data_IF_037327710267
#
_entry.id   IF_037327710267
#
_cell.length_a   1.000
_cell.length_b   1.000
_cell.length_c   1.000
_cell.angle_alpha   90.00
_cell.angle_beta   90.00
_cell.angle_gamma   90.00
#
_symmetry.space_group_name_H-M   'P 1'
#
loop_
_entity.id
_entity.type
_entity.pdbx_description
1 polymer ?
#
# COMPACT_ATOMS: atom_id res chain seq x y z
N UNK A 1 -10.07 15.95 -29.53
CA UNK A 1 -9.35 14.68 -29.41
C UNK A 1 -9.49 14.16 -28.29
N UNK A 2 -10.22 12.91 -28.04
CA UNK A 2 -10.14 12.24 -26.55
C UNK A 2 -9.21 12.30 -25.65
N UNK A 3 -8.71 12.55 -24.19
CA UNK A 3 -7.57 12.21 -23.78
C UNK A 3 -7.31 10.60 -23.71
N UNK A 4 -6.17 10.21 -24.25
CA UNK A 4 -5.62 9.02 -24.13
C UNK A 4 -5.76 8.47 -22.75
N UNK A 5 -6.38 7.26 -22.51
CA UNK A 5 -6.17 6.86 -21.31
C UNK A 5 -5.71 5.31 -21.05
N UNK A 6 -4.79 5.63 -19.85
CA UNK A 6 -3.83 4.75 -19.41
C UNK A 6 -3.76 4.47 -18.25
N UNK A 7 -3.73 2.96 -17.81
CA UNK A 7 -4.29 1.90 -16.85
C UNK A 7 -2.63 1.89 -16.07
N UNK A 8 -2.23 1.84 -15.06
CA UNK A 8 -1.37 1.40 -14.42
C UNK A 8 -1.77 0.56 -13.08
N UNK A 9 -1.46 -0.87 -13.68
CA UNK A 9 -1.94 -2.13 -13.32
C UNK A 9 -1.26 -3.32 -11.87
N UNK A 10 -1.42 -3.32 -11.22
CA UNK A 10 -0.80 -3.95 -10.02
C UNK A 10 -0.92 -5.66 -10.82
N UNK A 11 0.24 -5.76 -11.54
CA UNK A 11 0.51 -7.45 -12.04
C UNK A 11 0.26 -8.33 -11.12
N UNK A 12 1.16 -8.44 -9.82
CA UNK A 12 1.07 -9.39 -8.82
C UNK A 12 -0.37 -9.59 -8.32
N UNK A 13 -1.36 -8.85 -7.98
CA UNK A 13 -2.69 -8.95 -7.49
C UNK A 13 -3.36 -9.90 -8.73
N UNK A 14 -3.13 -9.14 -10.10
CA UNK A 14 -3.88 -10.31 -11.15
C UNK A 14 -3.28 -11.15 -11.37
N UNK A 15 -2.39 -11.72 -11.41
CA UNK A 15 -1.28 -13.21 -11.60
C UNK A 15 -2.43 -13.37 -10.30
N UNK A 16 -2.15 -13.26 -9.31
CA UNK A 16 -2.55 -13.86 -8.09
C UNK A 16 -3.79 -14.35 -8.24
N UNK A 17 -4.84 -13.34 -8.38
CA UNK A 17 -5.85 -13.64 -8.09
C UNK A 17 -6.54 -14.77 -9.87
N UNK A 18 -5.50 -14.66 -10.67
CA UNK A 18 -6.35 -15.54 -12.08
C UNK A 18 -5.55 -17.22 -11.55
N UNK A 19 -4.91 -16.96 -10.32
CA UNK A 19 -3.72 -18.32 -10.31
C UNK A 19 -5.05 -19.10 -9.08
N UNK A 20 -5.22 -18.00 -8.41
CA UNK A 20 -6.20 -18.89 -7.73
C UNK A 20 -7.56 -19.69 -7.99
N UNK A 21 -8.13 -18.48 -8.65
CA UNK A 21 -9.36 -18.75 -9.17
C UNK A 21 -9.51 -19.92 -9.75
N UNK A 22 -7.84 -20.77 -10.51
CA UNK A 22 -8.11 -21.88 -11.36
C UNK A 22 -7.53 -23.20 -10.60
N UNK A 23 -7.25 -22.91 -9.24
CA UNK A 23 -6.26 -23.78 -7.90
C UNK A 23 -7.45 -24.54 -7.94
N UNK A 24 -7.72 -25.90 -7.99
CA UNK A 24 -8.35 -27.22 -7.53
C UNK A 24 -7.77 -27.94 -6.95
N UNK A 25 -8.44 -29.31 -5.99
CA UNK A 25 -7.78 -29.71 -5.16
C UNK A 25 -8.67 -31.34 -6.28
N UNK A 26 -7.84 -32.32 -5.80
CA UNK A 26 -8.44 -33.99 -5.93
C UNK A 26 -8.15 -34.70 -5.13
N UNK A 27 -9.17 -35.63 -4.54
CA UNK A 27 -9.14 -36.13 -3.21
C UNK A 27 -8.99 -38.08 -4.01
N UNK A 28 -8.25 -38.51 -3.71
CA UNK A 28 -8.02 -40.11 -4.06
C UNK A 28 -8.41 -40.74 -2.86
N UNK A 29 -8.86 -41.96 -3.34
CA UNK A 29 -9.42 -43.41 -3.01
C UNK A 29 -8.82 -43.47 -1.00
N UNK A 30 -7.35 -43.11 -1.16
CA UNK A 30 -6.55 -43.43 -0.01
C UNK A 30 -7.05 -42.30 1.18
N UNK A 31 -7.61 -40.66 0.48
CA UNK A 31 -7.48 -40.03 1.97
C UNK A 31 -6.96 -38.64 1.20
N UNK A 32 -5.81 -38.82 -0.12
CA UNK A 32 -4.74 -38.07 0.24
C UNK A 32 -5.26 -37.15 -1.21
N UNK A 33 -5.39 -35.78 -0.74
CA UNK A 33 -5.58 -34.12 -1.29
C UNK A 33 -4.63 -33.45 -1.76
N UNK A 34 -4.30 -33.62 -3.40
CA UNK A 34 -3.42 -32.88 -3.84
C UNK A 34 -3.99 -31.88 -4.45
N UNK A 35 -3.40 -30.33 -3.94
CA UNK A 35 -3.62 -29.16 -5.37
C UNK A 35 -3.51 -29.45 -6.74
N UNK A 36 -3.95 -29.34 -7.82
CA UNK A 36 -3.36 -29.35 -9.06
C UNK A 36 -4.27 -27.68 -9.94
N UNK A 37 -3.71 -27.25 -11.23
CA UNK A 37 -4.17 -26.01 -11.60
C UNK A 37 -3.56 -26.12 -12.93
N UNK A 38 -3.89 -26.03 -14.12
CA UNK A 38 -4.05 -25.73 -15.72
C UNK A 38 -3.20 -24.44 -16.08
N UNK A 39 -2.16 -24.51 -16.87
CA UNK A 39 -1.21 -23.49 -17.00
C UNK A 39 -2.56 -22.43 -18.08
N UNK A 40 -3.15 -23.11 -18.81
CA UNK A 40 -3.86 -22.38 -19.63
C UNK A 40 -4.99 -21.86 -19.49
N UNK A 41 -5.19 -22.94 -18.50
CA UNK A 41 -6.97 -22.00 -17.82
C UNK A 41 -6.42 -20.94 -17.29
N UNK A 42 -5.34 -20.55 -16.47
CA UNK A 42 -4.62 -19.38 -15.42
C UNK A 42 -4.44 -18.10 -17.03
N UNK A 43 -3.79 -19.16 -17.89
CA UNK A 43 -4.06 -17.61 -18.98
C UNK A 43 -4.97 -17.10 -19.64
N UNK A 44 -6.02 -18.28 -19.83
CA UNK A 44 -6.96 -17.60 -20.62
C UNK A 44 -7.62 -17.08 -19.49
N UNK A 45 -7.98 -16.83 -18.06
CA UNK A 45 -8.58 -15.93 -16.91
C UNK A 45 -7.98 -14.97 -16.96
N UNK A 46 -6.49 -14.95 -16.52
CA UNK A 46 -5.80 -13.74 -16.47
C UNK A 46 -5.65 -12.68 -17.96
N UNK A 47 -6.07 -12.91 -19.41
CA UNK A 47 -6.25 -12.21 -20.39
C UNK A 47 -7.64 -12.00 -20.39
N UNK A 48 -8.70 -12.36 -19.99
CA UNK A 48 -9.85 -12.27 -20.17
C UNK A 48 -10.41 -11.53 -18.58
N UNK A 49 -9.66 -11.33 -17.46
CA UNK A 49 -8.90 -10.16 -16.87
C UNK A 49 -8.99 -8.75 -17.41
N UNK A 50 -7.68 -8.43 -17.59
CA UNK A 50 -7.29 -8.02 -18.57
C UNK A 50 -7.94 -7.33 -19.41
N UNK A 51 -8.48 -7.93 -20.51
CA UNK A 51 -9.06 -7.33 -21.35
C UNK A 51 -10.98 -6.23 -20.83
N UNK A 52 -11.41 -7.67 -20.35
CA UNK A 52 -12.46 -6.61 -19.61
C UNK A 52 -11.87 -5.12 -18.89
N UNK A 53 -10.84 -5.42 -18.02
CA UNK A 53 -10.75 -4.13 -17.58
C UNK A 53 -10.65 -2.80 -18.20
N UNK A 54 -9.95 -3.32 -19.72
CA UNK A 54 -9.09 -2.25 -20.47
C UNK A 54 -10.52 -1.92 -21.25
N UNK A 55 -11.48 -2.86 -21.71
CA UNK A 55 -12.51 -2.48 -22.39
C UNK A 55 -13.44 -1.57 -20.97
N UNK A 56 -13.93 -2.20 -19.74
CA UNK A 56 -14.95 -1.25 -19.09
C UNK A 56 -14.19 0.29 -18.54
N UNK A 57 -12.81 0.62 -18.70
CA UNK A 57 -12.08 1.77 -18.34
C UNK A 57 -12.17 2.37 -19.73
N UNK A 58 -12.08 2.20 -20.61
CA UNK A 58 -12.14 2.17 -22.47
C UNK A 58 -10.50 2.57 -22.18
N UNK A 59 -9.46 2.13 -21.92
CA UNK A 59 -8.49 2.35 -21.85
C UNK A 59 -7.57 2.19 -22.89
N UNK A 60 -6.54 2.94 -24.08
CA UNK A 60 -6.01 3.25 -24.97
C UNK A 60 -4.42 1.90 -24.79
N UNK A 61 -4.02 1.90 -23.43
CA UNK A 61 -2.91 1.23 -22.86
C UNK A 61 -3.25 0.82 -21.56
N UNK A 62 -2.41 -0.60 -21.31
CA UNK A 62 -2.07 -0.87 -20.37
C UNK A 62 -0.55 -0.95 -19.76
N UNK A 63 -0.12 -0.33 -18.72
CA UNK A 63 1.35 -1.08 -17.83
C UNK A 63 0.82 -1.30 -16.64
N UNK A 64 1.35 -2.95 -16.78
CA UNK A 64 1.25 -3.79 -15.70
C UNK A 64 2.58 -3.83 -15.27
N UNK A 65 2.85 -3.49 -14.03
CA UNK A 65 4.04 -3.39 -12.69
C UNK A 65 3.87 -5.13 -12.02
N UNK A 66 5.09 -5.46 -11.82
CA UNK A 66 5.20 -6.46 -11.29
C UNK A 66 6.40 -6.29 -9.80
N UNK A 67 6.42 -7.01 -8.53
CA UNK A 67 7.51 -6.95 -7.49
C UNK A 67 8.93 -7.23 -8.19
N UNK A 68 9.62 -6.81 -7.87
CA UNK A 68 11.15 -7.11 -8.40
C UNK A 68 10.88 -8.51 -7.76
N UNK A 69 11.51 -9.39 -8.26
CA UNK A 69 11.98 -10.81 -8.14
C UNK A 69 13.10 -10.86 -6.76
N UNK A 70 13.67 -9.61 -7.28
CA UNK A 70 14.85 -9.55 -6.04
C UNK A 70 14.31 -9.65 -4.53
N UNK A 71 15.51 -10.61 -3.73
CA UNK A 71 14.91 -10.22 -2.33
C UNK A 71 15.26 -8.85 -1.35
N UNK A 72 15.97 -8.02 -2.45
CA UNK A 72 16.71 -7.05 -1.64
C UNK A 72 16.11 -5.82 -2.02
N UNK A 73 14.70 -5.80 -1.09
CA UNK A 73 13.50 -4.67 -1.44
C UNK A 73 13.90 -3.47 -0.60
N UNK A 74 13.87 -2.34 -0.96
CA UNK A 74 14.40 -1.26 -0.40
C UNK A 74 13.78 -1.10 0.85
N UNK A 75 12.51 -1.63 1.26
CA UNK A 75 12.10 -1.41 2.95
C UNK A 75 12.72 -2.41 3.98
N UNK A 76 13.48 -3.30 3.36
CA UNK A 76 14.27 -4.29 3.87
C UNK A 76 15.47 -3.08 4.77
N UNK A 77 16.30 -2.13 3.86
CA UNK A 77 16.89 -1.14 4.46
C UNK A 77 16.46 -0.25 5.72
N UNK A 78 15.26 -0.58 5.68
CA UNK A 78 14.11 0.61 6.85
C UNK A 78 14.18 -0.12 7.74
N UNK A 79 13.67 -1.63 7.64
CA UNK A 79 13.11 -2.37 8.83
C UNK A 79 13.44 -4.23 8.66
N UNK A 80 14.50 -4.75 8.62
CA UNK A 80 14.80 -5.85 8.12
C UNK A 80 14.11 -7.12 8.24
N UNK A 81 13.01 -6.75 9.50
CA UNK A 81 11.47 -7.72 9.52
C UNK A 81 10.32 -7.68 8.89
N UNK A 82 10.67 -6.92 8.02
CA UNK A 82 9.45 -6.16 6.84
C UNK A 82 9.04 -7.36 6.04
N UNK A 83 7.46 -7.62 6.39
CA UNK A 83 6.97 -8.55 5.70
C UNK A 83 7.57 -10.32 6.14
N UNK A 84 8.02 -10.31 7.20
CA UNK A 84 8.75 -11.54 7.39
C UNK A 84 7.74 -12.37 7.59
N UNK A 85 6.79 -12.38 8.49
CA UNK A 85 5.37 -13.21 8.61
C UNK A 85 5.08 -13.48 7.47
N UNK A 86 5.17 -13.21 6.21
CA UNK A 86 4.21 -13.38 4.73
C UNK A 86 4.95 -15.01 4.58
N UNK A 87 5.84 -15.34 5.29
CA UNK A 87 6.62 -16.40 4.46
C UNK A 87 6.05 -17.76 4.78
N UNK A 88 5.33 -18.20 5.37
CA UNK A 88 4.34 -19.48 5.88
C UNK A 88 3.49 -19.37 4.74
N UNK A 89 2.88 -18.55 3.72
CA UNK A 89 1.77 -18.65 3.26
C UNK A 89 1.58 -19.34 1.97
N UNK A 90 1.08 -20.37 1.77
CA UNK A 90 0.46 -21.32 0.70
C UNK A 90 0.61 -20.09 -0.88
N UNK A 91 1.17 -20.04 -1.42
CA UNK A 91 0.41 -19.38 -2.47
C UNK A 91 0.39 -20.55 -3.85
N UNK A 92 -0.91 -19.64 -4.59
CA UNK A 92 -1.40 -20.29 -5.66
C UNK A 92 -0.16 -21.14 -7.06
N UNK A 93 -0.56 -22.25 -7.59
CA UNK A 93 0.68 -23.25 -7.87
C UNK A 93 0.87 -22.66 -9.53
N UNK A 94 0.20 -21.65 -9.62
CA UNK A 94 0.40 -20.82 -11.18
C UNK A 94 0.99 -19.93 -10.76
N UNK A 95 0.81 -18.87 -9.30
CA UNK A 95 1.59 -17.29 -9.61
C UNK A 95 2.90 -17.14 -10.22
N UNK A 96 3.48 -18.06 -9.83
CA UNK A 96 4.97 -17.55 -10.95
C UNK A 96 4.83 -18.20 -12.33
N UNK A 97 4.24 -18.85 -13.02
CA UNK A 97 3.99 -19.07 -14.34
C UNK A 97 2.88 -18.11 -14.84
N UNK A 98 2.10 -17.35 -14.10
CA UNK A 98 1.48 -16.27 -14.78
C UNK A 98 2.26 -14.81 -14.40
N UNK A 99 2.95 -14.18 -13.81
CA UNK A 99 3.87 -13.72 -13.73
C UNK A 99 4.57 -13.48 -14.69
N UNK A 100 5.20 -14.40 -15.07
CA UNK A 100 6.27 -14.90 -16.14
C UNK A 100 5.35 -14.48 -17.72
N UNK A 101 3.62 -14.82 -17.78
CA UNK A 101 3.48 -14.90 -18.30
C UNK A 101 3.43 -13.26 -18.63
N UNK A 102 2.93 -12.78 -17.57
CA UNK A 102 2.57 -11.14 -17.58
C UNK A 102 3.99 -10.45 -18.71
N UNK A 103 4.95 -10.92 -18.15
CA UNK A 103 5.97 -10.26 -19.03
C UNK A 103 6.12 -10.77 -19.79
N UNK A 104 6.06 -12.16 -20.85
CA UNK A 104 6.14 -12.19 -22.39
C UNK A 104 5.17 -11.87 -22.88
N UNK A 105 4.44 -11.86 -22.03
CA UNK A 105 2.68 -11.60 -23.68
C UNK A 105 2.45 -9.96 -23.48
N UNK A 106 2.10 -9.35 -22.08
CA UNK A 106 1.90 -7.96 -22.24
C UNK A 106 3.11 -7.08 -21.97
N UNK A 107 4.27 -7.77 -22.01
CA UNK A 107 5.70 -6.83 -21.49
C UNK A 107 5.50 -6.22 -19.66
N UNK A 108 5.17 -6.80 -19.29
CA UNK A 108 4.81 -6.06 -17.65
C UNK A 108 6.19 -6.33 -16.98
N UNK A 109 6.49 -5.11 -16.87
CA UNK A 109 7.64 -4.67 -15.55
C UNK A 109 7.85 -4.78 -14.63
N UNK A 110 9.21 -4.76 -13.92
CA UNK A 110 9.79 -4.25 -12.64
C UNK A 110 10.74 -3.39 -12.70
N UNK A 111 10.93 -2.49 -11.43
CA UNK A 111 11.90 -1.67 -11.34
C UNK A 111 12.69 -2.15 -10.04
N UNK A 112 14.06 -2.22 -10.17
CA UNK A 112 14.77 -2.60 -9.23
C UNK A 112 14.65 -2.26 -7.98
N UNK A 113 14.60 -3.46 -6.86
CA UNK A 113 14.49 -3.34 -5.36
C UNK A 113 12.99 -2.47 -4.96
N UNK A 114 11.87 -3.17 -6.14
CA UNK A 114 10.47 -2.14 -5.87
C UNK A 114 9.69 -2.95 -6.02
N UNK A 115 8.48 -2.73 -5.20
CA UNK A 115 7.96 -3.70 -5.52
C UNK A 115 6.70 -2.62 -6.30
N UNK A 116 5.69 -3.44 -7.09
CA UNK A 116 4.58 -3.24 -7.91
C UNK A 116 4.05 -1.99 -7.34
N UNK A 117 3.69 -1.83 -6.38
CA UNK A 117 2.81 -0.59 -5.79
C UNK A 117 3.92 0.88 -5.82
N UNK A 118 5.29 0.26 -5.15
CA UNK A 118 6.02 1.47 -5.55
C UNK A 118 6.29 2.32 -7.20
N UNK A 119 6.18 1.49 -8.13
CA UNK A 119 6.62 1.15 -9.58
C UNK A 119 5.10 1.73 -10.34
N UNK A 120 4.19 1.89 -9.65
CA UNK A 120 3.17 2.64 -9.95
C UNK A 120 2.48 3.81 -9.06
N UNK A 121 3.43 4.02 -7.92
CA UNK A 121 3.11 5.35 -7.60
C UNK A 121 3.93 6.42 -8.36
N UNK A 122 5.45 5.91 -8.84
CA UNK A 122 6.55 6.62 -8.73
C UNK A 122 5.47 6.78 -10.90
N UNK A 123 5.19 6.17 -11.67
CA UNK A 123 4.75 6.06 -12.68
C UNK A 123 3.37 7.02 -12.67
N UNK A 124 2.57 7.23 -11.65
CA UNK A 124 1.50 7.62 -11.40
C UNK A 124 1.69 9.36 -11.14
N UNK A 125 2.75 9.66 -10.50
CA UNK A 125 3.06 10.86 -10.50
C UNK A 125 4.48 11.17 -11.57
N UNK A 126 4.19 10.53 -12.54
CA UNK A 126 5.74 11.17 -13.69
C UNK A 126 5.24 12.89 -14.08
N UNK A 127 5.97 13.66 -14.22
CA UNK A 127 5.45 15.17 -14.93
C UNK A 127 5.21 15.47 -15.83
N UNK A 128 5.31 14.11 -17.42
CA UNK A 128 5.29 14.38 -18.63
C UNK A 128 4.65 13.49 -19.10
N UNK A 129 3.11 13.12 -18.58
CA UNK A 129 1.68 12.51 -18.86
C UNK A 129 1.16 13.46 -19.62
N UNK A 130 1.17 14.85 -19.71
CA UNK A 130 0.60 16.05 -20.70
C UNK A 130 -1.45 15.63 -20.28
N UNK A 131 -1.67 15.69 -21.10
CA UNK A 131 -3.20 15.48 -21.06
C UNK A 131 -3.66 14.23 -20.77
N UNK A 132 -2.77 13.45 -20.69
CA UNK A 132 -3.32 11.83 -20.69
C UNK A 132 -3.98 11.18 -19.22
N UNK A 133 -4.78 10.81 -19.46
CA UNK A 133 -5.87 10.28 -18.58
C UNK A 133 -5.27 8.98 -17.55
N UNK A 134 -4.80 9.60 -16.71
CA UNK A 134 -3.53 7.76 -15.64
C UNK A 134 -4.58 7.21 -14.97
N UNK A 135 -4.81 6.07 -14.78
CA UNK A 135 -6.09 5.64 -14.00
C UNK A 135 -5.28 4.43 -13.29
N UNK A 136 -4.54 4.67 -11.38
CA UNK A 136 -4.01 3.62 -10.72
C UNK A 136 -5.43 2.52 -10.85
N UNK A 137 -4.36 1.32 -11.20
CA UNK A 137 -6.00 -0.03 -11.31
C UNK A 137 -5.11 -1.30 -10.30
N UNK A 138 -6.02 -1.18 -8.87
CA UNK A 138 -5.49 -2.40 -8.00
C UNK A 138 -6.56 -2.45 -6.96
N UNK A 139 -6.08 -2.97 -5.98
CA UNK A 139 -7.23 -3.76 -5.27
C UNK A 139 -6.11 -2.51 -3.33
N UNK A 140 -5.15 -2.98 -3.03
CA UNK A 140 -4.27 -2.65 -1.87
C UNK A 140 -5.34 -0.81 -1.54
N UNK A 141 -5.69 -0.64 -0.37
CA UNK A 141 -6.00 0.23 0.18
C UNK A 141 -4.43 1.43 0.25
N UNK A 142 -3.15 0.57 0.08
CA UNK A 142 -1.86 1.43 0.07
C UNK A 142 -2.11 2.45 -1.58
N UNK A 143 -2.42 2.29 -2.29
CA UNK A 143 -2.84 3.25 -3.17
C UNK A 143 -3.44 4.26 -3.21
N UNK A 144 -4.62 4.65 -2.21
CA UNK A 144 -4.92 5.90 -1.68
C UNK A 144 -3.74 6.70 -0.84
N UNK A 145 -2.81 6.52 -1.09
CA UNK A 145 -1.50 7.31 -0.42
C UNK A 145 -0.60 7.66 -1.88
N UNK A 146 -1.24 7.52 -2.70
CA UNK A 146 -0.96 8.05 -4.30
C UNK A 146 -1.86 9.29 -4.91
N UNK A 147 -1.67 10.19 -5.38
CA UNK A 147 -2.29 11.28 -5.82
C UNK A 147 -3.02 11.12 -7.14
N UNK A 148 -4.15 11.08 -8.06
CA UNK A 148 -4.41 10.60 -8.74
C UNK A 148 -5.86 10.37 -9.40
N UNK A 149 -6.43 9.62 -10.43
CA UNK A 149 -7.59 8.69 -10.47
C UNK A 149 -7.13 7.40 -10.39
N UNK A 150 -8.00 6.61 -9.71
CA UNK A 150 -7.71 5.06 -9.21
C UNK A 150 -9.36 4.50 -9.43
N UNK A 151 -8.89 3.46 -9.91
CA UNK A 151 -9.61 2.47 -10.08
C UNK A 151 -9.40 1.16 -9.04
N UNK A 152 -10.62 1.01 -7.94
CA UNK A 152 -10.46 -0.28 -7.09
C UNK A 152 -10.90 -1.37 -8.14
N UNK A 153 -10.47 -2.90 -7.82
CA UNK A 153 -10.99 -4.04 -8.50
C UNK A 153 -12.39 -4.31 -7.82
N UNK A 154 -13.07 -4.95 -9.05
CA UNK A 154 -15.15 -4.17 -8.34
C UNK A 154 -15.16 -3.66 -7.60
N UNK A 155 -14.94 -2.19 -7.08
CA UNK A 155 -15.49 -0.67 -7.18
C UNK A 155 -16.67 -0.51 -8.13
N UNK A 156 -17.79 -0.88 -8.93
CA UNK A 156 -18.51 -0.69 -9.15
C UNK A 156 -19.69 -0.18 -8.92
N UNK A 157 -20.70 0.74 -9.72
CA UNK A 157 -21.78 1.10 -8.89
C UNK A 157 -22.88 0.21 -9.17
N UNK A 158 -24.38 0.34 -8.56
CA UNK A 158 -25.33 -0.34 -8.87
C UNK A 158 -25.65 -1.08 -9.66
N UNK A 159 -25.07 -0.38 -11.20
CA UNK A 159 -25.45 -0.67 -12.06
C UNK A 159 -24.58 -1.70 -13.27
N UNK A 160 -23.21 -1.50 -11.94
CA UNK A 160 -22.04 -2.32 -12.83
C UNK A 160 -21.23 -1.49 -13.45
N UNK A 161 -20.82 -0.31 -13.54
CA UNK A 161 -20.41 0.34 -14.06
C UNK A 161 -19.21 1.09 -12.96
N UNK A 162 -17.44 1.05 -13.47
CA UNK A 162 -16.50 0.80 -12.72
C UNK A 162 -16.53 2.81 -11.95
N UNK A 163 -16.43 2.45 -10.74
CA UNK A 163 -16.34 3.94 -10.25
C UNK A 163 -14.54 4.26 -10.01
N UNK A 164 -14.58 5.17 -10.94
CA UNK A 164 -13.25 5.72 -10.48
C UNK A 164 -13.10 7.03 -9.76
N UNK A 165 -12.01 6.63 -8.77
CA UNK A 165 -12.16 7.89 -7.57
C UNK A 165 -10.96 9.02 -7.93
N UNK A 166 -11.10 10.11 -7.76
CA UNK A 166 -10.11 10.76 -7.30
C UNK A 166 -9.55 10.88 -5.96
N UNK A 167 -8.19 11.04 -5.91
CA UNK A 167 -7.39 11.06 -4.77
C UNK A 167 -6.67 12.72 -4.74
N UNK A 168 -6.85 13.56 -4.09
CA UNK A 168 -5.92 15.02 -4.38
C UNK A 168 -4.72 14.50 -3.78
N UNK A 169 -3.74 15.17 -3.90
CA UNK A 169 -2.32 15.50 -2.86
C UNK A 169 -2.72 15.32 -1.66
N UNK A 170 -3.82 16.25 -1.10
CA UNK A 170 -3.86 16.70 0.52
C UNK A 170 -4.03 15.25 1.23
N UNK A 171 -5.50 14.57 0.05
CA UNK A 171 -5.91 13.28 1.25
C UNK A 171 -4.87 11.76 0.75
N UNK A 172 -3.99 12.34 -0.32
CA UNK A 172 -2.90 10.91 -0.71
C UNK A 172 -2.05 10.97 0.59
N UNK A 173 -1.12 12.40 1.02
CA UNK A 173 -1.01 12.71 2.32
C UNK A 173 -1.53 12.43 3.44
N UNK A 174 -2.55 12.64 3.77
CA UNK A 174 -3.14 11.86 5.29
C UNK A 174 -2.98 11.00 5.20
N UNK A 175 -3.49 10.36 4.05
CA UNK A 175 -3.97 8.46 4.28
C UNK A 175 -2.42 8.08 4.49
N UNK A 176 -1.19 8.61 3.68
CA UNK A 176 0.04 8.14 4.50
C UNK A 176 0.23 8.47 5.86
N UNK A 177 -0.24 9.58 5.86
CA UNK A 177 -0.17 9.60 7.99
C UNK A 177 -0.92 8.96 8.59
N UNK A 178 -2.17 8.75 8.39
CA UNK A 178 -3.15 7.64 8.61
C UNK A 178 -2.46 6.25 9.00
N UNK A 179 -1.98 5.95 7.81
CA UNK A 179 -1.43 4.68 7.84
C UNK A 179 0.04 4.57 8.49
N UNK A 180 0.85 5.82 9.37
CA UNK A 180 1.81 5.58 9.58
C UNK A 180 1.56 5.92 11.04
N UNK A 181 0.28 6.22 11.82
CA UNK A 181 -0.29 5.94 13.10
C UNK A 181 -1.17 4.63 12.89
N UNK A 182 -1.63 4.24 11.92
CA UNK A 182 -2.80 2.87 12.11
C UNK A 182 -1.74 1.79 11.82
N UNK A 183 -0.12 1.88 11.45
CA UNK A 183 0.49 0.43 11.30
C UNK A 183 -0.24 -0.58 10.25
N UNK A 184 0.91 -1.57 9.62
CA UNK A 184 -0.41 -2.44 8.87
C UNK A 184 0.14 -3.92 8.57
N UNK A 185 -0.64 -4.93 9.73
CA UNK A 185 -0.54 -6.00 10.13
C UNK A 185 0.49 -6.89 9.35
N UNK A 186 -0.07 -6.98 7.97
CA UNK A 186 -0.08 -7.39 6.25
C UNK A 186 1.50 -7.48 6.64
N UNK A 187 1.67 -6.48 6.41
CA UNK A 187 2.90 -5.56 6.00
C UNK A 187 4.23 -5.85 6.99
N UNK A 188 3.59 -5.96 8.67
CA UNK A 188 4.31 -6.28 9.53
C UNK A 188 5.23 -5.20 10.15
N UNK A 189 4.36 -4.17 10.19
CA UNK A 189 4.69 -3.04 10.88
C UNK A 189 3.64 -2.56 11.62
N UNK A 190 3.64 -1.99 13.23
CA UNK A 190 2.61 -2.06 14.26
C UNK A 190 2.19 -0.81 14.09
N UNK A 191 2.58 0.36 13.59
CA UNK A 191 2.15 1.70 13.74
C UNK A 191 2.18 2.52 15.47
N UNK A 192 1.64 3.37 15.98
CA UNK A 192 1.11 3.80 17.45
C UNK A 192 0.37 2.91 17.70
N UNK A 193 0.79 2.34 18.77
CA UNK A 193 -0.24 1.51 20.07
C UNK A 193 -1.31 2.14 20.25
N UNK A 194 -2.49 1.32 20.34
CA UNK A 194 -3.69 1.45 20.42
C UNK A 194 -4.49 2.61 19.64
N UNK A 195 -3.88 2.94 18.31
CA UNK A 195 -4.13 3.87 17.46
C UNK A 195 -4.85 2.80 15.88
N UNK A 196 -6.15 2.34 16.11
CA UNK A 196 -6.25 1.76 14.87
C UNK A 196 -6.91 3.10 13.74
N UNK A 197 -7.27 2.97 12.92
CA UNK A 197 -7.46 3.63 11.54
C UNK A 197 -8.67 4.92 11.53
N UNK A 198 -9.72 4.48 12.74
CA UNK A 198 -10.22 5.70 12.94
C UNK A 198 -9.87 6.62 13.66
N UNK A 199 -8.88 6.19 14.77
CA UNK A 199 -8.09 6.95 15.55
C UNK A 199 -7.43 7.61 15.08
N UNK A 200 -6.37 7.36 14.08
CA UNK A 200 -5.83 8.13 13.47
C UNK A 200 -5.95 9.12 12.17
N UNK A 201 -7.16 8.85 11.60
CA UNK A 201 -8.00 9.68 10.86
C UNK A 201 -8.39 10.71 11.15
N UNK A 202 -8.59 10.70 12.79
CA UNK A 202 -9.19 12.19 13.80
C UNK A 202 -7.81 12.77 13.95
N UNK A 203 -7.19 12.34 14.43
CA UNK A 203 -5.41 12.62 14.81
C UNK A 203 -4.96 13.68 13.30
N UNK A 204 -5.38 12.69 12.17
CA UNK A 204 -4.62 13.87 10.82
C UNK A 204 -5.79 14.53 10.61
N UNK A 205 -7.10 15.06 10.78
CA UNK A 205 -8.10 15.93 10.23
C UNK A 205 -7.90 16.85 11.08
N UNK A 206 -7.78 16.71 12.67
CA UNK A 206 -7.42 17.54 13.34
C UNK A 206 -6.67 17.36 14.37
N UNK A 207 -5.63 17.83 13.74
CA UNK A 207 -3.55 17.84 14.69
C UNK A 207 -3.58 18.33 16.12
N UNK A 208 -3.94 17.78 17.24
CA UNK A 208 -2.94 18.35 18.13
C UNK A 208 -1.77 18.00 18.72
N UNK A 209 -0.66 18.96 19.43
CA UNK A 209 0.24 18.75 20.27
C UNK A 209 -0.28 18.34 21.42
N UNK A 210 0.38 17.36 22.04
CA UNK A 210 0.03 16.54 23.12
C UNK A 210 1.51 16.99 24.32
N UNK A 211 1.34 16.86 25.32
CA UNK A 211 2.31 17.45 26.15
C UNK A 211 2.02 17.00 27.25
N UNK A 212 3.26 16.24 27.97
CA UNK A 212 3.40 15.73 28.97
C UNK A 212 3.10 15.94 30.31
N UNK A 213 2.68 16.17 31.23
CA UNK A 213 2.54 17.16 32.81
C UNK A 213 2.42 15.99 33.66
N UNK A 214 3.61 16.38 34.91
CA UNK A 214 3.76 15.85 35.88
C UNK A 214 2.60 16.13 37.18
N UNK A 215 2.08 15.28 37.33
CA UNK A 215 1.05 15.37 38.46
C UNK A 215 0.71 14.14 39.53
N UNK A 216 0.65 14.51 40.88
CA UNK A 216 0.41 14.32 42.23
C UNK A 216 -0.94 13.15 41.80
N UNK A 217 -1.03 12.56 42.48
CA UNK A 217 -2.35 11.67 42.46
C UNK A 217 -3.17 12.24 43.70
N UNK A 218 -4.39 12.80 43.96
CA UNK A 218 -4.96 13.80 45.45
C UNK A 218 -5.63 13.12 46.12
N UNK A 219 -5.81 11.48 45.62
CA UNK A 219 -6.66 10.86 46.38
C UNK A 219 -6.77 9.39 46.09
N UNK A 220 -7.71 8.54 46.72
CA UNK A 220 -7.13 7.04 46.59
C UNK A 220 -6.24 6.42 47.49
N UNK A 221 -5.95 4.63 47.22
CA UNK A 221 -5.35 4.07 47.44
C UNK A 221 -3.71 5.24 46.87
N UNK A 222 -3.33 5.42 45.95
CA UNK A 222 -2.13 5.76 45.43
C UNK A 222 -1.68 7.33 45.66
N UNK A 223 -2.19 7.84 46.52
CA UNK A 223 -2.39 9.35 46.55
C UNK A 223 -0.93 9.68 47.50
N UNK A 224 0.03 10.67 46.57
CA UNK A 224 1.25 10.77 46.90
C UNK A 224 2.04 10.22 45.62
N UNK A 225 1.39 9.54 44.52
CA UNK A 225 2.48 8.64 43.47
C UNK A 225 2.51 10.04 42.71
N UNK A 226 3.27 9.45 41.86
CA UNK A 226 3.65 10.58 40.53
C UNK A 226 2.98 10.17 39.34
N UNK A 227 2.40 10.89 38.44
CA UNK A 227 1.43 10.46 37.30
C UNK A 227 1.80 11.27 36.71
N UNK A 228 2.19 10.81 34.93
CA UNK A 228 2.12 11.33 33.74
C UNK A 228 0.83 11.65 32.94
N UNK A 229 0.29 12.80 32.87
CA UNK A 229 -1.04 13.25 32.30
C UNK A 229 -0.62 13.88 31.07
N UNK A 230 -1.68 13.31 30.04
CA UNK A 230 -1.06 13.39 28.42
C UNK A 230 -1.89 15.52 28.37
N UNK A 231 -2.15 16.44 28.21
CA UNK A 231 -2.91 17.38 27.79
C UNK A 231 -2.66 18.09 26.40
N UNK A 232 -3.60 18.26 26.13
CA UNK A 232 -3.80 19.60 24.51
C UNK A 232 -2.91 20.84 24.80
N UNK A 233 -1.92 20.87 24.21
CA UNK A 233 -1.45 22.04 23.76
C UNK A 233 -1.78 22.90 22.52
N UNK A 234 -2.72 22.53 21.84
CA UNK A 234 -3.19 23.67 21.06
C UNK A 234 -3.07 22.49 19.21
N UNK A 235 -3.72 23.21 18.35
CA UNK A 235 -3.41 23.03 17.17
C UNK A 235 -1.49 22.89 16.80
N UNK A 236 -1.61 22.21 15.73
CA UNK A 236 0.15 21.80 15.25
C UNK A 236 0.00 21.40 13.91
N UNK A 237 1.18 20.99 13.97
CA UNK A 237 1.46 20.26 12.25
C UNK A 237 1.02 18.93 12.20
N UNK A 238 0.54 18.02 11.03
CA UNK A 238 0.31 16.36 11.39
C UNK A 238 1.49 15.34 11.98
N UNK A 239 2.58 15.97 11.31
CA UNK A 239 3.47 15.04 12.01
C UNK A 239 3.86 15.51 13.35
N UNK A 240 3.90 16.77 13.93
CA UNK A 240 4.05 16.87 15.35
C UNK A 240 3.14 16.60 16.03
N UNK A 241 1.69 16.21 15.52
CA UNK A 241 0.55 15.19 16.23
C UNK A 241 0.61 13.37 16.31
N UNK A 242 1.73 13.59 15.06
CA UNK A 242 1.47 11.95 14.78
C UNK A 242 2.99 11.59 15.90
N UNK A 243 4.46 12.54 16.29
CA UNK A 243 5.25 12.56 16.95
C UNK A 243 4.52 12.39 18.92
N UNK A 244 4.13 12.99 18.86
CA UNK A 244 3.37 13.21 20.64
C UNK A 244 2.78 12.18 20.99
N UNK A 245 1.93 11.64 19.87
CA UNK A 245 0.96 10.30 20.33
C UNK A 245 2.00 9.06 20.11
N UNK A 246 3.28 9.09 19.01
CA UNK A 246 3.95 8.15 19.52
C UNK A 246 4.94 8.14 20.91
N UNK A 247 5.09 9.10 21.52
CA UNK A 247 5.69 9.55 22.59
C UNK A 247 4.48 9.35 23.95
N UNK A 248 3.67 9.80 23.76
CA UNK A 248 2.58 9.00 24.47
C UNK A 248 2.30 7.34 24.73
N UNK A 249 3.05 6.67 23.88
CA UNK A 249 2.76 5.21 23.88
C UNK A 249 3.71 4.35 24.30
N UNK A 250 4.82 5.31 24.76
CA UNK A 250 5.97 4.98 25.20
C UNK A 250 7.30 4.78 24.25
N UNK A 251 7.26 5.49 22.75
CA UNK A 251 8.30 5.16 21.77
C UNK A 251 8.28 6.40 21.44
N UNK A 252 9.47 6.62 20.16
CA UNK A 252 10.03 7.62 19.97
C UNK A 252 9.50 8.39 18.51
N UNK A 253 10.20 9.38 18.07
CA UNK A 253 10.23 9.81 16.72
C UNK A 253 10.62 9.10 15.83
N UNK A 254 11.75 8.67 16.24
CA UNK A 254 12.30 7.32 15.32
C UNK A 254 12.05 6.51 14.77
N UNK A 255 10.58 5.96 16.17
CA UNK A 255 9.65 5.00 15.60
C UNK A 255 8.62 5.34 14.75
N UNK A 256 8.45 6.46 14.91
CA UNK A 256 7.02 7.43 13.90
C UNK A 256 7.84 7.33 12.64
N UNK A 257 8.91 7.49 12.40
CA UNK A 257 9.63 7.49 11.01
C UNK A 257 9.63 6.23 10.52
N UNK A 258 10.20 5.38 11.27
CA UNK A 258 10.53 4.13 10.71
C UNK A 258 8.99 3.34 10.08
N UNK A 259 7.72 3.83 10.85
CA UNK A 259 6.65 2.96 10.13
C UNK A 259 5.62 4.06 9.07
N UNK A 260 6.50 5.87 9.05
CA UNK A 260 5.37 6.62 7.76
C UNK A 260 6.63 5.94 7.08
N UNK A 261 8.18 5.73 6.72
CA UNK A 261 8.58 5.09 5.56
C UNK A 261 8.31 3.78 5.23
N UNK A 262 7.96 2.98 6.25
CA UNK A 262 7.33 1.81 5.60
C UNK A 262 6.33 1.57 4.65
N UNK A 263 5.08 2.92 5.82
CA UNK A 263 3.77 2.92 5.08
C UNK A 263 4.27 3.87 3.45
N UNK A 264 5.20 4.49 3.19
CA UNK A 264 4.90 5.31 2.06
C UNK A 264 5.08 5.08 0.42
N UNK A 265 4.49 4.50 -0.19
CA UNK A 265 4.83 4.44 -1.67
C UNK A 265 5.38 5.59 -2.58
N UNK A 266 6.44 4.90 -3.04
CA UNK A 266 7.00 5.99 -3.69
C UNK A 266 6.49 7.13 -4.74
N UNK A 267 6.88 8.03 -5.04
CA UNK A 267 6.46 8.70 -6.03
C UNK A 267 7.97 9.27 -7.19
N UNK A 268 7.74 10.40 -8.48
CA UNK A 268 8.54 10.05 -8.94
C UNK A 268 9.95 10.56 -9.28
N UNK A 269 9.77 11.49 -7.61
CA UNK A 269 11.11 11.83 -7.29
C UNK A 269 12.01 11.38 -6.55
N UNK A 270 11.22 10.04 -5.93
CA UNK A 270 11.96 9.31 -4.91
C UNK A 270 12.51 8.12 -5.01
N UNK A 271 12.81 7.86 -6.78
CA UNK A 271 13.51 6.85 -7.19
C UNK A 271 14.22 7.44 -7.87
N UNK A 272 16.12 7.03 -8.13
CA UNK A 272 16.88 7.26 -9.00
C UNK A 272 17.10 6.06 -9.54
N UNK A 273 16.68 6.06 -11.11
CA UNK A 273 16.69 5.08 -12.28
C UNK A 273 18.29 4.68 -12.59
N UNK A 274 19.43 5.79 -12.36
CA UNK A 274 20.32 5.57 -12.59
C UNK A 274 21.39 4.80 -11.92
N UNK A 275 21.11 4.81 -10.71
CA UNK A 275 21.67 4.20 -9.10
C UNK A 275 20.86 3.07 -8.81
N UNK A 276 19.73 3.27 -9.07
CA UNK A 276 18.51 2.27 -8.54
C UNK A 276 18.34 2.60 -7.17
N UNK A 277 18.39 3.84 -6.18
CA UNK A 277 18.16 4.60 -5.03
C UNK A 277 17.48 4.64 -4.63
N UNK A 278 16.75 5.09 -3.52
CA UNK A 278 15.30 5.21 -3.24
C UNK A 278 15.88 6.69 -1.95
N UNK A 279 15.49 7.89 -2.64
CA UNK A 279 15.01 8.81 -1.56
C UNK A 279 13.93 8.63 -0.09
N UNK A 280 14.97 8.18 0.69
CA UNK A 280 14.01 8.27 2.01
C UNK A 280 12.90 9.34 2.19
N UNK A 281 11.65 8.99 2.58
CA UNK A 281 10.69 10.43 3.08
C UNK A 281 11.14 10.68 4.18
N UNK A 282 10.43 11.87 4.27
CA UNK A 282 11.04 13.12 5.36
C UNK A 282 9.83 13.90 5.86
N UNK A 283 10.10 13.97 7.43
CA UNK A 283 8.56 15.09 7.48
C UNK A 283 8.64 16.26 6.80
N UNK A 284 7.81 16.93 5.99
CA UNK A 284 7.92 18.10 5.50
C UNK A 284 8.31 18.40 4.16
N UNK A 285 8.38 17.20 3.85
CA UNK A 285 8.55 17.02 2.35
C UNK A 285 7.63 17.11 1.06
N UNK A 286 6.38 17.27 1.53
CA UNK A 286 4.96 17.01 1.30
C UNK A 286 4.10 17.94 0.58
#
# INVERSE_FOLDING_TARGET
MAAKTVLLVDGDTMAFRAAAAVQHTMEYPDGLIQPFARRWEGEAVLDDMLERLKQRLKADEMILFLSCPSEQNWRLGVESSYKSNRKASVRPLLLTILKDYLRTRYGAEHIAFLEADDAIGIWATRPDWGDTNVIVVGRDKDFATIPGQHYQLKDDNEKGQPIVRTVTKLEAIKNHYVQALSGDAVDGYPGCPGMGKTRATRIVEEPERLVARKGVISRGINKGKTTVKWHSAGPCSIWEAIVCNYEKAGLTEEDALRNARLARILLWDEYDFDTHTVRLWVPGDD
#
